data_IF_604183673347
#
_entry.id   IF_604183673347
#
_cell.length_a   1.000
_cell.length_b   1.000
_cell.length_c   1.000
_cell.angle_alpha   90.00
_cell.angle_beta   90.00
_cell.angle_gamma   90.00
#
_symmetry.space_group_name_H-M   'P 1'
#
loop_
_entity.id
_entity.type
_entity.pdbx_description
1 polymer ?
#
# COMPACT_ATOMS: atom_id res chain seq x y z
N UNK A 1 -6.50 3.41 -12.87
CA UNK A 1 -4.77 2.34 -13.25
C UNK A 1 -4.32 3.13 -11.98
N UNK A 2 -3.82 2.82 -11.05
CA UNK A 2 -2.94 3.88 -10.05
C UNK A 2 -1.55 2.91 -9.97
N UNK A 3 -0.63 3.61 -10.90
CA UNK A 3 0.55 3.34 -11.22
C UNK A 3 1.72 3.60 -10.00
N UNK A 4 2.23 3.51 -9.10
CA UNK A 4 3.57 3.47 -8.46
C UNK A 4 4.27 4.12 -9.04
N UNK A 5 4.63 5.20 -9.11
CA UNK A 5 5.42 6.25 -9.88
C UNK A 5 6.06 6.71 -8.95
N UNK A 6 7.28 7.02 -9.52
CA UNK A 6 8.67 7.45 -8.61
C UNK A 6 9.38 5.95 -7.61
N UNK A 7 9.45 5.40 -8.02
CA UNK A 7 10.70 4.33 -7.16
C UNK A 7 10.07 3.70 -5.27
N UNK A 8 8.65 4.15 -5.73
CA UNK A 8 7.63 2.75 -4.84
C UNK A 8 8.13 1.49 -4.80
N UNK A 9 9.01 0.96 -3.96
CA UNK A 9 8.67 -0.30 -4.17
C UNK A 9 8.11 -0.57 -2.65
N UNK A 10 7.84 -2.18 -2.88
CA UNK A 10 7.32 -2.77 -1.63
C UNK A 10 7.68 -2.46 -0.28
N UNK A 11 8.79 -2.74 -0.22
CA UNK A 11 9.75 -2.45 1.27
C UNK A 11 9.94 -0.94 2.03
N UNK A 12 8.83 0.26 0.81
CA UNK A 12 9.12 1.41 1.32
C UNK A 12 7.66 1.85 1.46
N UNK A 13 6.65 0.92 1.51
CA UNK A 13 4.89 0.49 1.86
C UNK A 13 5.24 -0.10 2.93
N UNK A 14 3.57 0.96 4.21
CA UNK A 14 3.15 0.50 5.11
C UNK A 14 2.20 0.00 4.88
N UNK A 15 1.93 -1.14 4.68
CA UNK A 15 0.25 -1.59 4.86
C UNK A 15 -0.81 -2.12 6.58
N UNK A 16 -1.52 -1.46 6.65
CA UNK A 16 -2.15 -1.79 7.88
C UNK A 16 -3.55 -1.72 7.76
N UNK A 17 -4.18 -2.41 9.28
CA UNK A 17 -5.51 -1.84 8.90
C UNK A 17 -5.74 -0.09 9.44
N UNK A 18 -6.70 0.34 8.95
CA UNK A 18 -7.64 1.25 9.36
C UNK A 18 -9.12 0.96 9.58
N UNK A 19 -9.65 2.16 10.59
CA UNK A 19 -11.22 2.53 10.88
C UNK A 19 -12.42 2.27 9.61
N UNK A 20 -12.06 2.02 8.83
CA UNK A 20 -12.99 2.07 7.79
C UNK A 20 -12.15 1.37 6.37
N UNK A 21 -11.19 0.42 6.41
CA UNK A 21 -10.24 0.20 5.28
C UNK A 21 -9.32 -0.04 5.71
N UNK A 22 -8.13 -0.38 4.60
CA UNK A 22 -6.41 -0.22 4.45
C UNK A 22 -5.97 0.71 4.17
N UNK A 23 -5.14 1.00 4.95
CA UNK A 23 -4.03 2.25 4.91
C UNK A 23 -3.01 1.75 4.06
N UNK A 24 -2.67 2.25 3.27
CA UNK A 24 -1.14 2.22 2.56
C UNK A 24 -0.37 3.76 3.36
N UNK A 25 1.07 3.57 3.62
CA UNK A 25 1.42 5.04 4.34
C UNK A 25 3.04 4.36 3.47
N UNK A 26 3.73 5.40 3.16
CA UNK A 26 5.28 5.78 3.66
C UNK A 26 5.62 4.75 4.61
N UNK A 27 6.67 3.97 4.91
CA UNK A 27 6.99 3.41 5.97
C UNK A 27 8.35 4.41 6.41
N UNK A 28 9.02 5.04 5.59
CA UNK A 28 9.81 6.05 6.11
C UNK A 28 9.43 7.29 6.96
N UNK A 29 7.94 7.29 6.91
CA UNK A 29 7.69 8.72 7.46
C UNK A 29 5.84 8.38 7.94
N UNK A 30 5.28 7.43 7.63
CA UNK A 30 3.90 7.06 7.77
C UNK A 30 3.26 7.99 7.52
N UNK A 31 3.34 8.99 6.27
CA UNK A 31 2.69 9.45 5.29
C UNK A 31 1.89 8.78 4.21
N UNK A 32 0.69 9.14 4.63
CA UNK A 32 -0.76 8.16 4.36
C UNK A 32 -0.37 8.89 2.81
N UNK A 33 -0.82 7.77 2.20
CA UNK A 33 -0.83 7.64 0.86
C UNK A 33 -1.82 7.66 -0.05
N UNK A 34 -2.66 6.43 0.57
CA UNK A 34 -4.35 5.99 -0.06
C UNK A 34 -5.20 5.30 1.32
N UNK A 35 -6.17 5.44 0.82
CA UNK A 35 -7.23 4.53 1.97
C UNK A 35 -7.83 3.27 0.66
N UNK A 36 -8.07 2.73 1.04
CA UNK A 36 -8.60 1.15 0.03
C UNK A 36 -10.02 1.14 0.91
N UNK A 37 -11.34 1.96 0.79
CA UNK A 37 -12.34 2.00 1.52
C UNK A 37 -13.33 0.48 1.35
N UNK A 38 -13.64 -0.81 1.98
CA UNK A 38 -14.29 -1.63 1.65
C UNK A 38 -13.37 -2.85 1.65
N UNK A 39 -12.03 -2.59 1.65
CA UNK A 39 -11.12 -3.73 1.53
C UNK A 39 -10.55 -3.88 3.17
N UNK A 40 -10.55 -5.02 3.75
CA UNK A 40 -9.72 -5.62 4.45
C UNK A 40 -8.37 -5.49 4.78
N UNK A 41 -7.89 -5.66 5.69
CA UNK A 41 -5.80 -5.45 5.15
C UNK A 41 -5.59 -7.41 5.43
N UNK A 42 -6.43 -8.08 5.82
CA UNK A 42 -6.54 -9.31 5.98
C UNK A 42 -6.40 -10.06 4.08
N UNK A 43 -7.21 -9.18 3.44
CA UNK A 43 -7.40 -9.46 1.73
C UNK A 43 -5.93 -9.07 0.64
N UNK A 44 -5.21 -8.13 1.59
CA UNK A 44 -4.47 -7.80 0.86
C UNK A 44 -3.21 -8.39 1.59
N UNK A 45 -2.40 -9.25 0.42
CA UNK A 45 -1.16 -9.88 0.72
C UNK A 45 0.27 -9.52 -0.42
N UNK A 46 1.18 -9.90 0.13
CA UNK A 46 2.58 -9.67 -0.87
C UNK A 46 2.32 -10.16 -2.10
N UNK A 47 1.51 -11.27 -2.43
CA UNK A 47 1.06 -11.92 -3.80
C UNK A 47 0.39 -10.80 -4.74
N UNK A 48 -0.55 -9.62 -4.12
CA UNK A 48 -1.36 -9.22 -4.87
C UNK A 48 -0.22 -7.89 -5.44
N UNK A 49 0.98 -7.56 -4.96
CA UNK A 49 1.61 -6.61 -5.90
C UNK A 49 2.65 -7.40 -6.89
N UNK A 50 2.56 -7.03 -8.18
CA UNK A 50 3.40 -6.52 -9.37
C UNK A 50 4.61 -6.24 -8.76
N UNK A 51 6.20 -6.67 -8.29
CA UNK A 51 7.18 -6.19 -8.35
C UNK A 51 7.42 -5.34 -10.36
N UNK A 52 7.45 -4.19 -10.42
CA UNK A 52 7.94 -3.23 -11.56
C UNK A 52 9.53 -3.15 -11.33
N UNK A 53 10.27 -3.85 -12.18
CA UNK A 53 11.58 -3.38 -11.89
C UNK A 53 11.42 -2.26 -13.40
N UNK A 54 12.02 -0.98 -13.14
CA UNK A 54 12.15 0.64 -13.80
C UNK A 54 13.64 0.45 -13.97
#
# INVERSE_FOLDING_TARGET
MILLASGLNFGKLSISAGSNGTLIRLASNDRLLAVLNGVEFSAIGPQDFSSVEL
#
